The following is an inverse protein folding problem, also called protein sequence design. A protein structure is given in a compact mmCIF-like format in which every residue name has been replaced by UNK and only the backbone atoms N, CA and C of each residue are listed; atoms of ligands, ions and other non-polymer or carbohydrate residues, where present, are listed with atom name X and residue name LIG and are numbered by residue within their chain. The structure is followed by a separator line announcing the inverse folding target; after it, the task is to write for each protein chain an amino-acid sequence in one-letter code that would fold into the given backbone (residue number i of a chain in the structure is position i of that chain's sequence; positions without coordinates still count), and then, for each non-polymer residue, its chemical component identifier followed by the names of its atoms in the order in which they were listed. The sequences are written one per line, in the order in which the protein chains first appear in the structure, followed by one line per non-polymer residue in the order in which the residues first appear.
data_IF_951273972609
#
_entry.id   IF_951273972609
#
_cell.length_a   1.000
_cell.length_b   1.000
_cell.length_c   1.000
_cell.angle_alpha   90.00
_cell.angle_beta   90.00
_cell.angle_gamma   90.00
#
_symmetry.space_group_name_H-M   'P 1'
#
loop_
_entity.id
_entity.type
_entity.pdbx_description
1 polymer ?
#
# COMPACT_ATOMS: atom_id res chain seq x y z
N UNK A 1 -29.73 -12.06 -2.98
CA UNK A 1 -28.56 -11.10 -3.64
C UNK A 1 -27.32 -12.04 -4.04
N UNK A 2 -26.80 -11.67 -5.34
CA UNK A 2 -25.14 -12.36 -5.76
C UNK A 2 -24.71 -11.24 -4.55
N UNK A 3 -23.10 -11.77 -3.95
CA UNK A 3 -22.30 -11.39 -3.04
C UNK A 3 -20.86 -11.79 -3.37
N UNK A 4 -20.16 -10.99 -3.09
CA UNK A 4 -18.73 -11.61 -3.67
C UNK A 4 -18.44 -12.81 -2.58
N UNK A 5 -17.47 -13.35 -3.35
CA UNK A 5 -16.56 -14.38 -2.37
C UNK A 5 -15.54 -14.40 -1.77
N UNK A 6 -15.08 -14.97 -0.58
CA UNK A 6 -13.89 -14.52 -0.31
C UNK A 6 -13.25 -16.47 0.36
N UNK A 7 -12.01 -16.25 0.09
CA UNK A 7 -11.67 -17.57 0.50
C UNK A 7 -11.20 -17.57 2.27
N UNK A 8 -11.24 -18.49 3.07
CA UNK A 8 -10.80 -18.52 4.59
C UNK A 8 -10.85 -19.82 4.57
N UNK A 9 -9.50 -20.27 5.27
CA UNK A 9 -8.80 -21.50 5.78
C UNK A 9 -9.42 -22.51 5.00
N UNK A 10 -8.72 -23.04 3.88
CA UNK A 10 -9.57 -24.19 2.81
C UNK A 10 -11.01 -24.09 2.13
N UNK A 11 -11.53 -22.87 2.39
CA UNK A 11 -12.75 -23.24 1.72
C UNK A 11 -12.98 -21.21 1.15
N UNK A 12 -13.73 -21.24 0.14
CA UNK A 12 -14.69 -20.38 -0.66
C UNK A 12 -15.78 -20.12 -0.65
N UNK A 13 -16.24 -18.71 0.88
CA UNK A 13 -17.09 -18.51 1.24
C UNK A 13 -18.06 -17.17 0.90
N UNK A 14 -18.84 -16.64 1.32
CA UNK A 14 -20.02 -15.36 0.68
C UNK A 14 -19.14 -14.80 1.77
N UNK A 15 -18.21 -13.14 1.43
CA UNK A 15 -17.80 -12.43 2.10
C UNK A 15 -18.31 -11.90 2.89
N UNK A 16 -19.68 -11.69 3.52
CA UNK A 16 -20.29 -11.54 4.72
C UNK A 16 -20.08 -12.26 5.86
N UNK A 17 -19.84 -14.03 5.70
CA UNK A 17 -19.32 -15.02 6.66
C UNK A 17 -17.38 -15.18 6.53
N UNK A 18 -17.03 -14.34 5.76
CA UNK A 18 -15.67 -14.10 6.06
C UNK A 18 -15.41 -13.55 7.22
N UNK A 19 -15.28 -13.72 8.73
CA UNK A 19 -15.18 -14.04 9.94
C UNK A 19 -14.20 -14.41 10.89
N UNK A 20 -13.28 -13.69 11.62
CA UNK A 20 -12.02 -13.94 11.99
C UNK A 20 -12.86 -14.07 13.73
N UNK A 21 -12.37 -14.99 14.13
CA UNK A 21 -12.74 -15.29 15.49
C UNK A 21 -12.04 -14.46 16.45
N UNK A 22 -12.72 -13.62 17.79
CA UNK A 22 -12.03 -12.83 18.55
C UNK A 22 -11.30 -13.55 19.39
N UNK A 23 -11.06 -14.56 19.26
CA UNK A 23 -9.65 -15.37 20.06
C UNK A 23 -8.85 -15.31 19.06
N UNK A 24 -8.45 -15.02 17.53
CA UNK A 24 -7.59 -15.09 16.88
C UNK A 24 -6.41 -14.16 17.24
N UNK A 25 -5.30 -14.68 17.53
CA UNK A 25 -4.02 -13.68 17.55
C UNK A 25 -3.51 -12.47 17.01
N UNK A 26 -4.53 -12.38 15.39
CA UNK A 26 -4.44 -11.45 14.73
C UNK A 26 -5.15 -10.54 15.12
N UNK A 27 -6.55 -10.46 15.69
CA UNK A 27 -6.95 -9.97 16.67
C UNK A 27 -6.79 -9.08 17.53
N UNK A 28 -6.31 -10.00 18.83
CA UNK A 28 -5.66 -9.93 20.27
C UNK A 28 -4.54 -9.43 19.96
N UNK A 29 -3.98 -9.53 19.26
CA UNK A 29 -2.11 -8.85 19.36
C UNK A 29 -1.79 -8.42 17.92
N UNK A 30 -2.37 -7.94 17.26
CA UNK A 30 -1.93 -7.89 15.96
C UNK A 30 -0.79 -8.79 14.79
N UNK A 31 -1.35 -10.40 15.65
CA UNK A 31 -0.29 -11.50 15.12
C UNK A 31 -0.38 -11.80 13.88
N UNK A 32 -0.97 -10.96 12.42
CA UNK A 32 -0.81 -11.11 11.68
C UNK A 32 -0.21 -10.08 10.62
N UNK A 33 0.10 -11.02 9.44
CA UNK A 33 0.77 -10.53 8.02
C UNK A 33 0.33 -10.43 7.02
N UNK A 34 -0.47 -9.21 6.08
CA UNK A 34 -0.64 -10.14 5.05
C UNK A 34 0.16 -9.20 3.77
N UNK A 35 -0.58 -9.08 2.34
CA UNK A 35 -0.55 -8.19 1.18
C UNK A 35 -1.37 -7.54 0.63
N UNK A 36 -1.28 -6.58 -0.34
CA UNK A 36 -2.49 -6.19 -0.86
C UNK A 36 -2.16 -5.96 -2.40
N UNK A 37 -2.43 -6.29 -3.46
CA UNK A 37 -2.92 -5.91 -4.59
C UNK A 37 -3.46 -5.00 -5.42
N UNK A 38 -3.78 -4.63 -6.67
CA UNK A 38 -4.95 -4.03 -7.31
C UNK A 38 -4.93 -4.34 -8.60
N UNK A 39 -6.09 -4.71 -8.97
CA UNK A 39 -6.58 -5.53 -10.40
C UNK A 39 -5.91 -4.06 -11.81
N UNK A 40 -5.84 -4.41 -12.90
CA UNK A 40 -5.74 -3.71 -13.91
C UNK A 40 -6.74 -3.78 -15.18
N UNK A 41 -8.54 -3.72 -15.14
CA UNK A 41 -8.94 -4.52 -16.42
C UNK A 41 -9.14 -6.26 -16.05
N UNK A 42 -9.35 -6.32 -14.51
CA UNK A 42 -9.27 -7.39 -13.59
C UNK A 42 -8.31 -8.08 -13.70
N UNK A 43 -6.76 -7.66 -14.33
CA UNK A 43 -6.00 -8.68 -13.93
C UNK A 43 -5.02 -7.93 -12.96
N UNK A 44 -4.35 -8.64 -12.20
CA UNK A 44 -4.03 -8.52 -10.84
C UNK A 44 -2.00 -8.32 -11.27
N UNK A 45 -1.69 -7.07 -11.14
CA UNK A 45 -0.45 -6.32 -11.20
C UNK A 45 0.58 -7.28 -10.32
N UNK A 46 1.72 -7.53 -10.78
CA UNK A 46 2.61 -8.29 -9.83
C UNK A 46 2.79 -9.19 -8.56
N UNK A 47 1.16 -10.36 -8.90
CA UNK A 47 1.01 -10.90 -7.66
C UNK A 47 2.17 -11.87 -7.32
N UNK A 48 3.10 -12.24 -8.60
CA UNK A 48 3.67 -13.33 -7.51
C UNK A 48 5.05 -12.22 -6.50
N UNK A 49 5.32 -11.03 -6.91
CA UNK A 49 6.10 -9.95 -5.84
C UNK A 49 5.41 -9.92 -4.58
N UNK A 50 4.21 -9.52 -4.72
CA UNK A 50 3.33 -8.97 -3.56
C UNK A 50 3.73 -10.41 -2.70
N UNK A 51 3.48 -12.01 -2.94
CA UNK A 51 3.29 -12.84 -2.55
C UNK A 51 4.43 -13.48 -1.64
N UNK A 52 5.76 -13.19 -2.86
CA UNK A 52 7.29 -13.29 -1.96
C UNK A 52 7.48 -12.39 -0.82
N UNK A 53 6.81 -11.49 -1.14
CA UNK A 53 6.85 -10.10 0.16
C UNK A 53 6.20 -10.82 1.06
N UNK A 54 4.64 -11.43 1.28
CA UNK A 54 4.08 -11.71 2.03
C UNK A 54 4.78 -13.22 3.04
N UNK A 55 5.65 -13.81 2.27
CA UNK A 55 6.44 -15.15 2.45
C UNK A 55 7.79 -14.03 3.27
N UNK A 56 8.30 -13.27 2.96
CA UNK A 56 9.26 -12.84 3.26
C UNK A 56 8.77 -12.15 5.32
N UNK A 57 7.83 -11.85 4.93
CA UNK A 57 6.95 -11.24 6.08
C UNK A 57 6.70 -12.67 7.33
N UNK A 58 6.31 -13.44 6.51
CA UNK A 58 5.24 -14.67 7.16
C UNK A 58 7.01 -15.37 7.77
N UNK A 59 8.02 -15.81 7.20
CA UNK A 59 9.36 -16.04 7.30
C UNK A 59 10.22 -15.03 9.06
N UNK A 60 9.79 -13.49 8.52
CA UNK A 60 9.96 -13.12 9.73
C UNK A 60 9.32 -13.43 11.32
N UNK A 61 7.95 -13.16 11.15
CA UNK A 61 7.26 -13.35 12.01
C UNK A 61 7.46 -14.70 12.69
N UNK A 62 8.01 -15.92 11.84
CA UNK A 62 8.03 -17.56 12.14
C UNK A 62 6.34 -17.92 12.00
N UNK A 63 5.49 -17.60 11.34
CA UNK A 63 4.20 -17.98 11.15
C UNK A 63 3.99 -19.14 9.43
N UNK A 64 3.78 -20.47 10.01
CA UNK A 64 3.77 -21.26 8.57
C UNK A 64 2.42 -20.83 7.90
N UNK A 65 2.53 -20.73 6.74
CA UNK A 65 0.61 -20.51 6.50
C UNK A 65 0.04 -22.29 6.26
N UNK A 66 0.84 -23.27 5.76
CA UNK A 66 0.50 -24.27 5.57
C UNK A 66 0.45 -24.55 4.00
N UNK A 67 1.06 -23.46 3.38
CA UNK A 67 0.94 -23.25 2.06
C UNK A 67 2.19 -23.01 1.23
N UNK A 68 2.13 -23.28 -0.60
CA UNK A 68 3.38 -23.06 -1.13
C UNK A 68 2.72 -21.69 -1.67
N UNK A 69 3.89 -20.75 -2.16
CA UNK A 69 3.88 -19.51 -2.82
C UNK A 69 2.87 -19.63 -3.92
N UNK A 70 3.07 -21.16 -5.09
CA UNK A 70 2.22 -21.34 -6.12
C UNK A 70 0.37 -21.74 -5.79
N UNK A 71 0.50 -22.45 -4.35
CA UNK A 71 -0.87 -22.81 -4.39
C UNK A 71 -1.31 -21.38 -3.33
N UNK A 72 -0.90 -20.67 -3.17
CA UNK A 72 -1.40 -19.51 -2.40
C UNK A 72 -1.91 -18.76 -3.79
N UNK A 73 -0.61 -18.42 -4.57
CA UNK A 73 -1.23 -17.78 -5.98
C UNK A 73 -2.40 -17.95 -6.63
N UNK A 74 -2.30 -19.41 -6.79
CA UNK A 74 -3.65 -20.22 -7.71
C UNK A 74 -4.87 -20.13 -7.21
N UNK A 75 -4.94 -20.07 -5.46
CA UNK A 75 -5.86 -19.62 -4.84
C UNK A 75 -6.76 -18.40 -4.75
N UNK A 76 -5.76 -17.51 -5.04
CA UNK A 76 -5.66 -15.88 -5.76
C UNK A 76 -6.67 -15.53 -6.76
N UNK A 77 -6.07 -16.38 -7.48
CA UNK A 77 -6.51 -16.23 -8.96
C UNK A 77 -7.56 -16.99 -9.01
N UNK A 78 -8.34 -18.19 -8.90
CA UNK A 78 -9.51 -18.49 -8.75
C UNK A 78 -10.58 -17.54 -7.95
N UNK A 79 -9.84 -16.71 -6.70
CA UNK A 79 -10.54 -15.94 -6.07
C UNK A 79 -11.29 -15.27 -6.73
N UNK A 80 -10.23 -14.28 -7.47
CA UNK A 80 -10.51 -13.56 -8.39
C UNK A 80 -11.41 -13.94 -9.94
N UNK A 81 -11.35 -14.63 -10.48
CA UNK A 81 -12.61 -15.08 -11.24
C UNK A 81 -13.42 -15.80 -10.67
N UNK A 82 -13.77 -16.09 -9.64
CA UNK A 82 -15.34 -16.19 -8.83
C UNK A 82 -15.83 -14.89 -9.16
N UNK A 83 -14.78 -14.02 -8.68
CA UNK A 83 -15.75 -12.23 -8.37
C UNK A 83 -15.98 -11.54 -9.72
N UNK A 84 -15.18 -12.40 -10.74
CA UNK A 84 -15.16 -11.18 -11.81
C UNK A 84 -16.83 -10.68 -12.09
N UNK A 85 -17.73 -11.52 -12.24
CA UNK A 85 -19.07 -11.24 -12.77
C UNK A 85 -19.87 -10.07 -11.70
N UNK A 86 -19.10 -9.70 -10.74
CA UNK A 86 -19.35 -8.65 -9.83
C UNK A 86 -18.72 -7.46 -9.96
N UNK A 87 -17.50 -7.15 -10.84
CA UNK A 87 -16.42 -6.17 -10.70
C UNK A 87 -17.15 -5.05 -11.49
N UNK A 88 -17.85 -5.26 -12.57
CA UNK A 88 -18.68 -4.01 -13.12
C UNK A 88 -17.30 -3.47 -14.21
N UNK A 89 -18.02 -3.01 -14.94
CA UNK A 89 -17.18 -2.12 -16.09
C UNK A 89 -16.39 -0.73 -15.72
N UNK A 90 -15.24 -0.82 -16.03
CA UNK A 90 -14.48 0.37 -15.62
C UNK A 90 -14.26 0.54 -13.58
N UNK A 91 -14.55 -0.44 -13.13
CA UNK A 91 -14.00 -0.94 -11.99
C UNK A 91 -12.88 -1.86 -11.98
N UNK A 92 -11.92 -1.75 -10.65
CA UNK A 92 -11.13 -3.11 -10.58
C UNK A 92 -11.01 -3.28 -8.87
N UNK A 93 -10.09 -4.33 -8.80
CA UNK A 93 -10.17 -4.80 -7.20
C UNK A 93 -8.84 -4.82 -6.91
N UNK A 94 -9.33 -4.85 -5.25
CA UNK A 94 -7.97 -5.09 -4.48
C UNK A 94 -8.41 -5.82 -3.79
N UNK A 95 -6.52 -7.00 -4.05
CA UNK A 95 -7.11 -8.00 -3.08
C UNK A 95 -5.91 -8.04 -2.21
N UNK A 96 -6.50 -9.00 -1.14
CA UNK A 96 -5.94 -8.82 -0.14
C UNK A 96 -5.54 -10.12 0.50
N UNK A 97 -4.53 -10.39 1.00
CA UNK A 97 -4.10 -11.65 1.37
C UNK A 97 -3.38 -11.50 3.12
N UNK A 98 -4.12 -12.61 3.68
CA UNK A 98 -3.76 -12.43 5.06
C UNK A 98 -3.16 -13.52 6.03
N UNK A 99 -2.54 -13.61 6.82
CA UNK A 99 -2.14 -14.78 7.40
C UNK A 99 -1.95 -14.62 9.10
N UNK A 100 -2.86 -15.02 9.98
CA UNK A 100 -2.41 -14.69 11.48
C UNK A 100 -1.95 -15.82 11.80
N UNK A 101 -1.61 -16.02 13.20
CA UNK A 101 -1.31 -17.58 13.66
C UNK A 101 -2.32 -17.83 14.50
N UNK A 102 -3.74 -17.47 14.45
CA UNK A 102 -4.86 -18.33 14.34
C UNK A 102 -5.05 -18.15 16.16
N UNK A 103 -5.60 -19.39 17.04
CA UNK A 103 -6.54 -19.28 17.91
C UNK A 103 -5.88 -19.85 19.28
N UNK A 104 -4.67 -19.53 19.31
CA UNK A 104 -3.36 -19.75 20.21
C UNK A 104 -3.42 -18.96 21.32
N UNK A 105 -3.18 -19.27 22.67
CA UNK A 105 -3.11 -18.50 23.91
C UNK A 105 -1.36 -17.51 23.68
N UNK A 106 -0.42 -18.44 23.24
CA UNK A 106 0.69 -17.97 23.10
C UNK A 106 1.20 -17.97 21.76
N UNK A 107 2.70 -17.43 21.47
CA UNK A 107 3.11 -17.45 19.63
C UNK A 107 3.84 -18.74 19.87
N UNK A 108 3.86 -19.85 20.60
CA UNK A 108 4.43 -20.64 20.21
C UNK A 108 3.42 -22.23 20.42
N UNK A 109 2.39 -21.87 20.50
CA UNK A 109 1.28 -22.61 20.65
C UNK A 109 1.00 -23.80 19.40
N UNK A 110 1.27 -24.47 19.16
CA UNK A 110 0.52 -25.76 18.21
C UNK A 110 -1.11 -25.42 17.67
N UNK A 111 -1.11 -24.43 17.19
CA UNK A 111 -2.51 -24.00 16.08
C UNK A 111 -1.95 -23.75 15.15
N UNK A 112 -3.18 -24.18 14.33
CA UNK A 112 -3.26 -23.95 12.71
C UNK A 112 -3.52 -22.41 12.78
N UNK A 113 -2.38 -21.79 11.36
CA UNK A 113 -3.02 -20.07 10.98
C UNK A 113 -4.14 -19.75 10.82
N UNK A 114 -4.66 -18.90 10.68
CA UNK A 114 -6.21 -18.19 9.89
C UNK A 114 -5.20 -17.87 8.59
N UNK A 115 -5.81 -18.41 7.60
CA UNK A 115 -5.35 -17.97 6.05
C UNK A 115 -6.84 -17.26 5.44
N UNK A 116 -6.78 -15.76 5.22
CA UNK A 116 -8.07 -15.49 4.19
C UNK A 116 -7.05 -15.03 3.27
N UNK A 117 -8.10 -14.93 1.70
CA UNK A 117 -7.56 -14.02 0.75
C UNK A 117 -9.24 -13.25 0.87
N UNK A 118 -9.51 -11.88 0.28
CA UNK A 118 -10.55 -11.23 0.39
C UNK A 118 -10.37 -10.56 -1.13
N UNK A 119 -11.29 -10.06 -2.01
CA UNK A 119 -11.44 -8.97 -2.92
C UNK A 119 -12.36 -7.64 -3.15
N UNK A 120 -11.72 -6.82 -3.11
CA UNK A 120 -12.65 -5.44 -2.33
C UNK A 120 -12.54 -4.28 -3.67
N UNK A 121 -13.75 -3.58 -4.39
CA UNK A 121 -14.00 -2.76 -5.37
C UNK A 121 -13.33 -1.36 -4.81
N UNK A 122 -12.23 -0.87 -5.62
CA UNK A 122 -11.23 0.27 -5.14
C UNK A 122 -12.24 1.18 -5.21
N UNK A 123 -11.83 1.98 -4.28
CA UNK A 123 -13.01 3.62 -4.07
C UNK A 123 -11.92 4.40 -4.81
N UNK A 124 -12.09 4.83 -5.81
CA UNK A 124 -11.71 5.92 -6.62
C UNK A 124 -11.84 6.98 -6.19
N UNK A 125 -12.87 7.19 -5.79
CA UNK A 125 -13.66 8.71 -4.99
C UNK A 125 -12.79 9.14 -4.14
N UNK A 126 -12.60 8.29 -3.59
CA UNK A 126 -11.71 8.77 -2.40
C UNK A 126 -10.24 9.59 -2.31
N UNK A 127 -9.78 9.44 -3.99
CA UNK A 127 -8.72 10.17 -4.44
C UNK A 127 -8.65 10.77 -5.66
N UNK A 128 -9.55 10.33 -6.43
CA UNK A 128 -9.39 10.49 -7.77
C UNK A 128 -9.07 12.31 -8.28
N UNK A 129 -9.48 12.83 -7.07
CA UNK A 129 -9.49 14.74 -7.56
C UNK A 129 -7.93 15.08 -7.30
N UNK A 130 -7.33 14.42 -6.35
CA UNK A 130 -5.92 14.52 -6.37
C UNK A 130 -4.80 14.56 -7.25
N UNK A 131 -5.31 13.88 -8.39
CA UNK A 131 -4.48 13.26 -9.72
C UNK A 131 -4.38 14.44 -10.27
N UNK A 132 -5.47 15.86 -10.33
CA UNK A 132 -5.15 17.23 -10.74
C UNK A 132 -5.36 18.23 -9.69
N UNK A 133 -5.06 18.17 -7.81
CA UNK A 133 -4.83 19.19 -7.49
C UNK A 133 -3.99 18.64 -6.65
N UNK A 134 -3.39 17.67 -6.69
CA UNK A 134 -2.51 17.06 -5.58
C UNK A 134 -2.67 17.10 -3.94
N UNK A 135 -2.50 15.82 -3.46
CA UNK A 135 -2.53 15.38 -2.13
C UNK A 135 -2.05 16.96 -1.46
N UNK A 136 -2.63 16.91 0.21
CA UNK A 136 -1.98 16.82 1.14
C UNK A 136 -1.44 15.92 1.86
N UNK A 137 -0.21 16.59 1.96
CA UNK A 137 0.84 15.70 2.96
C UNK A 137 1.00 16.53 4.53
N UNK A 138 0.45 15.70 5.61
CA UNK A 138 1.00 16.39 7.05
C UNK A 138 2.03 15.01 7.63
N UNK A 139 3.21 16.26 8.68
CA UNK A 139 4.22 15.02 8.98
C UNK A 139 3.28 15.30 10.56
N UNK A 140 3.20 14.18 11.06
CA UNK A 140 2.11 14.46 11.91
C UNK A 140 3.30 13.89 13.44
N UNK A 141 3.24 13.82 14.71
CA UNK A 141 4.13 13.58 16.10
C UNK A 141 4.66 12.37 15.92
N UNK A 142 3.36 11.47 15.85
CA UNK A 142 3.85 10.29 15.94
C UNK A 142 4.91 9.77 14.97
N UNK A 143 5.75 8.87 15.35
CA UNK A 143 6.84 8.26 14.01
C UNK A 143 6.50 6.78 13.90
N UNK A 144 6.83 6.46 12.89
CA UNK A 144 7.26 5.55 12.40
C UNK A 144 8.00 4.27 12.91
N UNK A 145 7.25 3.01 12.93
CA UNK A 145 8.13 1.49 13.44
C UNK A 145 9.19 1.90 13.61
N UNK A 146 10.57 1.54 14.96
CA UNK A 146 12.20 1.27 14.82
C UNK A 146 12.23 -0.18 14.62
N UNK A 147 12.94 -0.35 13.65
CA UNK A 147 13.54 -1.65 13.09
C UNK A 147 13.80 -2.37 14.32
N UNK A 148 14.06 -1.56 15.25
CA UNK A 148 14.70 -2.45 16.72
C UNK A 148 13.08 -2.98 17.77
N UNK A 149 12.60 -2.39 17.07
CA UNK A 149 11.03 -2.84 18.12
C UNK A 149 10.32 -3.95 16.89
N UNK A 150 10.25 -3.17 15.83
CA UNK A 150 9.24 -4.42 14.74
C UNK A 150 9.92 -3.59 13.26
N UNK A 151 10.06 -4.37 12.65
CA UNK A 151 10.92 -4.31 11.43
C UNK A 151 9.91 -3.85 10.22
N UNK A 152 9.97 -2.21 10.08
CA UNK A 152 8.87 -1.71 9.00
C UNK A 152 8.84 -2.32 7.42
N UNK A 153 9.64 -2.99 7.42
CA UNK A 153 9.85 -4.21 5.65
C UNK A 153 8.79 -5.59 6.41
N UNK A 154 8.23 -5.56 7.64
CA UNK A 154 7.25 -6.66 7.57
C UNK A 154 6.00 -5.84 7.13
N UNK A 155 5.33 -6.44 6.73
CA UNK A 155 3.77 -6.08 6.18
C UNK A 155 2.61 -6.39 7.43
N UNK A 156 2.13 -6.12 8.03
CA UNK A 156 1.56 -6.09 9.54
C UNK A 156 0.22 -5.28 9.79
N UNK A 157 -0.51 -6.13 10.42
CA UNK A 157 -1.99 -5.30 10.79
C UNK A 157 -1.36 -4.44 12.42
N UNK A 158 -0.37 -4.59 12.91
CA UNK A 158 -0.07 -4.08 14.22
C UNK A 158 -0.04 -2.37 13.94
N UNK A 159 -1.15 -2.11 14.03
CA UNK A 159 -1.05 -0.44 12.97
C UNK A 159 -1.70 0.53 13.80
N UNK A 160 -1.61 0.62 15.08
CA UNK A 160 -2.35 1.69 15.82
C UNK A 160 -1.31 2.88 15.82
N UNK A 161 -0.36 2.98 15.66
CA UNK A 161 0.44 4.11 15.85
C UNK A 161 0.16 4.56 14.12
N UNK A 162 -0.39 4.13 12.69
CA UNK A 162 -1.00 4.67 11.88
C UNK A 162 -1.72 5.17 12.24
N UNK A 163 -2.93 4.90 13.02
CA UNK A 163 -4.36 5.22 13.09
C UNK A 163 -3.91 6.68 13.39
N UNK A 164 -3.48 6.66 14.78
CA UNK A 164 -2.71 8.13 15.68
C UNK A 164 -2.00 8.77 14.16
N UNK A 165 -1.36 8.41 13.45
CA UNK A 165 -0.60 9.56 12.90
C UNK A 165 -1.86 10.10 11.87
N UNK A 166 -2.89 9.63 11.11
CA UNK A 166 -4.12 9.57 10.48
C UNK A 166 -4.65 10.34 11.61
N UNK A 167 -5.24 10.25 12.61
CA UNK A 167 -6.25 11.50 13.46
C UNK A 167 -5.41 12.39 13.49
N UNK A 168 -3.75 12.77 14.06
CA UNK A 168 -3.05 13.90 13.86
C UNK A 168 -3.39 14.60 12.38
N UNK A 169 -3.25 13.58 11.55
CA UNK A 169 -3.50 14.77 10.12
C UNK A 169 -4.62 15.03 9.74
N UNK A 170 -5.60 14.15 9.83
CA UNK A 170 -6.85 14.92 9.58
C UNK A 170 -7.58 16.33 10.91
N UNK A 171 -7.05 16.25 11.89
CA UNK A 171 -6.95 17.31 12.69
C UNK A 171 -6.28 18.51 11.66
N UNK A 172 -5.63 18.54 11.07
CA UNK A 172 -5.26 19.96 10.10
C UNK A 172 -5.72 20.06 9.09
N UNK A 173 -6.34 19.03 8.17
CA UNK A 173 -6.71 19.11 6.84
C UNK A 173 -7.81 17.35 7.18
N UNK A 174 -8.86 17.33 7.12
CA UNK A 174 -9.54 16.29 6.69
C UNK A 174 -9.19 14.84 6.14
N UNK A 175 -8.73 15.80 4.52
CA UNK A 175 -8.18 15.18 3.76
C UNK A 175 -6.59 14.71 3.35
N UNK A 176 -6.05 14.62 4.78
CA UNK A 176 -4.54 15.13 4.73
C UNK A 176 -4.07 13.20 4.80
N UNK A 177 -2.99 13.26 3.84
CA UNK A 177 -1.94 12.18 3.99
C UNK A 177 -1.43 12.15 5.01
N UNK A 178 -0.67 11.12 6.19
CA UNK A 178 -0.09 11.28 7.34
C UNK A 178 1.57 10.91 6.73
N UNK A 179 2.58 11.60 6.61
CA UNK A 179 3.66 11.06 6.23
C UNK A 179 4.93 11.24 7.53
N UNK A 180 5.04 9.69 8.07
CA UNK A 180 5.74 9.68 9.53
C UNK A 180 7.14 9.85 9.47
N UNK A 181 7.60 9.95 10.30
CA UNK A 181 9.44 10.31 10.42
C UNK A 181 9.82 9.25 11.46
N UNK A 182 10.98 8.94 11.59
CA UNK A 182 11.29 7.88 11.96
C UNK A 182 11.82 8.40 13.59
N UNK A 183 12.52 7.62 14.31
CA UNK A 183 12.90 8.16 15.49
C UNK A 183 14.46 8.91 15.43
N UNK A 184 14.95 9.20 14.45
CA UNK A 184 16.08 10.36 14.39
C UNK A 184 15.21 11.27 13.19
N UNK A 185 14.00 11.56 13.07
CA UNK A 185 13.35 12.46 12.85
C UNK A 185 13.73 12.35 11.20
N UNK A 186 14.28 11.25 10.29
CA UNK A 186 14.25 11.54 8.86
C UNK A 186 12.59 10.76 8.44
N UNK A 187 12.17 11.51 7.33
CA UNK A 187 11.30 11.31 6.57
C UNK A 187 11.10 9.58 6.32
N UNK A 188 10.41 8.71 6.40
CA UNK A 188 10.03 7.41 6.42
C UNK A 188 8.74 7.23 5.82
N UNK A 189 7.53 6.95 5.67
CA UNK A 189 6.86 6.51 5.01
C UNK A 189 5.14 7.50 5.32
N UNK A 190 4.64 7.05 4.18
CA UNK A 190 2.82 7.26 4.53
C UNK A 190 2.39 6.07 5.29
N UNK A 191 1.50 5.97 5.96
CA UNK A 191 0.37 4.90 6.70
C UNK A 191 0.55 3.52 5.66
N UNK A 192 0.45 3.85 4.23
CA UNK A 192 -0.18 3.17 3.25
C UNK A 192 0.85 3.46 2.06
N UNK A 193 1.84 3.96 1.82
CA UNK A 193 2.44 4.51 0.53
C UNK A 193 4.02 4.95 0.44
N UNK A 194 4.86 4.67 0.09
CA UNK A 194 6.15 5.40 -0.11
C UNK A 194 5.74 7.01 -0.77
N UNK A 195 6.61 7.66 -0.39
CA UNK A 195 6.88 9.14 -0.44
C UNK A 195 8.41 9.31 -1.06
N UNK A 196 7.69 10.14 -2.33
CA UNK A 196 9.10 10.21 -3.24
C UNK A 196 8.83 11.96 -3.42
N UNK A 197 10.38 12.60 -3.68
CA UNK A 197 10.30 14.15 -3.88
C UNK A 197 11.27 13.84 -5.07
N UNK A 198 11.19 14.92 -6.04
CA UNK A 198 12.31 15.41 -6.71
C UNK A 198 12.41 16.67 -7.02
N UNK A 199 13.72 17.12 -6.90
CA UNK A 199 14.54 18.05 -6.73
C UNK A 199 15.47 18.30 -7.94
N UNK A 200 15.80 19.44 -8.83
CA UNK A 200 16.49 19.48 -9.61
C UNK A 200 16.35 18.23 -10.83
N UNK A 201 15.38 17.65 -11.16
CA UNK A 201 15.07 16.36 -11.69
C UNK A 201 15.68 15.22 -11.57
N UNK A 202 16.27 14.99 -10.02
CA UNK A 202 16.41 13.95 -9.69
C UNK A 202 15.42 13.19 -8.30
N UNK A 203 15.16 12.57 -8.75
CA UNK A 203 14.09 11.49 -7.76
C UNK A 203 15.11 11.05 -6.97
N UNK A 204 14.19 11.21 -5.52
CA UNK A 204 14.65 11.04 -3.87
C UNK A 204 13.53 10.34 -3.41
N UNK A 205 13.71 9.38 -2.45
CA UNK A 205 13.01 8.65 -1.48
C UNK A 205 13.39 8.20 -0.46
N UNK A 206 13.13 8.10 1.08
CA UNK A 206 13.83 7.37 2.00
C UNK A 206 14.68 6.30 1.74
N UNK A 207 15.51 6.09 2.76
CA UNK A 207 16.14 4.41 2.42
C UNK A 207 15.23 3.67 3.11
N UNK A 208 15.49 2.35 2.57
CA UNK A 208 15.23 0.84 2.86
C UNK A 208 15.11 0.35 4.54
N UNK A 209 15.69 0.98 5.20
CA UNK A 209 16.08 0.74 6.51
C UNK A 209 15.01 0.84 7.66
N UNK A 210 13.92 2.19 6.70
CA UNK A 210 12.79 2.28 7.60
C UNK A 210 11.47 2.41 7.46
N UNK A 211 11.33 1.76 6.21
CA UNK A 211 9.90 1.66 5.30
C UNK A 211 9.93 0.58 4.86
N UNK A 212 8.36 -0.06 4.27
CA UNK A 212 8.29 -0.65 3.63
C UNK A 212 9.20 -1.05 2.27
N UNK A 213 9.56 -1.88 1.97
CA UNK A 213 10.20 -2.58 0.38
C UNK A 213 8.58 -2.29 -0.56
N UNK A 214 8.41 -1.60 -0.99
CA UNK A 214 7.14 -1.08 -1.56
C UNK A 214 7.17 -2.13 -3.34
N UNK A 215 6.52 -2.99 -3.64
CA UNK A 215 6.64 -3.11 -5.09
C UNK A 215 6.38 -2.06 -5.91
N UNK A 216 5.03 -1.10 -5.81
CA UNK A 216 4.95 0.32 -7.04
C UNK A 216 6.14 1.03 -6.59
N UNK A 217 6.97 0.96 -5.35
CA UNK A 217 8.42 1.96 -5.36
C UNK A 217 9.19 1.31 -6.47
N UNK A 218 9.31 0.15 -6.43
CA UNK A 218 10.01 -0.83 -6.83
C UNK A 218 9.72 -0.21 -9.15
N UNK A 219 8.48 -0.64 -9.17
CA UNK A 219 7.86 0.29 -10.17
C UNK A 219 8.18 1.64 -10.20
N UNK A 220 7.86 2.22 -9.37
CA UNK A 220 8.71 3.65 -9.60
C UNK A 220 9.82 3.77 -10.09
N UNK A 221 11.15 2.89 -9.60
CA UNK A 221 12.68 3.01 -10.09
C UNK A 221 12.91 2.26 -11.57
N UNK A 222 12.03 1.48 -11.95
CA UNK A 222 11.91 0.76 -13.09
C UNK A 222 11.50 2.25 -14.31
N UNK A 223 10.20 2.67 -13.91
CA UNK A 223 9.58 3.98 -14.95
C UNK A 223 10.87 4.70 -15.12
N UNK A 224 11.27 5.34 -13.68
CA UNK A 224 12.21 6.29 -13.96
C UNK A 224 13.36 6.03 -14.75
N UNK A 225 13.99 4.78 -14.42
CA UNK A 225 15.07 4.11 -14.96
C UNK A 225 15.01 4.57 -17.08
N UNK A 226 13.61 3.78 -17.24
CA UNK A 226 13.18 3.62 -18.65
C UNK A 226 13.13 4.89 -19.26
N UNK A 227 12.29 6.16 -18.48
CA UNK A 227 12.79 7.30 -18.89
C UNK A 227 13.80 8.15 -18.66
N UNK A 228 15.15 7.37 -18.37
CA UNK A 228 16.48 8.33 -18.20
C UNK A 228 16.29 9.19 -17.01
N UNK A 229 15.66 8.95 -15.96
CA UNK A 229 14.62 10.18 -14.60
C UNK A 229 16.11 9.39 -14.17
N UNK A 230 17.17 10.17 -13.35
CA UNK A 230 17.93 9.76 -12.34
C UNK A 230 16.81 9.47 -10.72
N UNK A 231 17.15 8.64 -10.35
CA UNK A 231 16.02 7.97 -9.22
C UNK A 231 17.26 7.23 -7.76
N UNK A 232 16.89 7.51 -6.73
CA UNK A 232 18.10 6.83 -5.76
C UNK A 232 17.30 6.93 -4.37
N UNK A 233 17.24 6.12 -3.33
CA UNK A 233 17.42 5.99 -1.77
C UNK A 233 18.08 7.11 -1.43
N UNK A 234 17.74 7.56 -0.41
CA UNK A 234 18.27 9.16 0.20
C UNK A 234 17.88 8.87 1.90
N UNK A 235 18.71 9.55 3.06
CA UNK A 235 18.30 10.37 4.12
C UNK A 235 17.75 10.98 4.17
N UNK A 236 16.54 11.03 4.19
CA UNK A 236 15.48 12.84 3.58
C UNK A 236 15.23 13.05 5.06
N UNK A 237 15.13 14.36 5.23
CA UNK A 237 14.81 14.88 6.36
C UNK A 237 13.63 16.03 5.96
N UNK A 238 12.55 16.57 7.16
CA UNK A 238 11.60 17.82 6.76
C UNK A 238 11.49 18.94 5.33
N UNK A 239 13.30 18.96 5.64
CA UNK A 239 13.30 20.40 4.95
C UNK A 239 13.62 19.94 3.45
N UNK A 240 14.30 18.57 3.26
CA UNK A 240 14.21 17.93 1.32
C UNK A 240 12.65 18.06 0.93
N UNK A 241 11.52 17.73 2.10
CA UNK A 241 9.86 17.93 1.28
C UNK A 241 9.76 19.20 1.42
N UNK A 242 10.08 20.06 2.23
CA UNK A 242 9.03 21.21 2.05
C UNK A 242 9.91 21.93 0.71
N UNK A 243 11.41 21.58 0.42
CA UNK A 243 12.28 22.61 -0.58
C UNK A 243 12.22 21.73 -1.88
N UNK A 244 11.17 20.63 -1.78
CA UNK A 244 11.10 19.65 -3.23
C UNK A 244 10.37 20.68 -4.36
N UNK A 245 10.76 20.21 -5.62
CA UNK A 245 10.11 20.76 -6.94
C UNK A 245 8.74 20.38 -6.63
N UNK A 246 8.68 18.62 -6.66
CA UNK A 246 8.00 18.14 -7.14
C UNK A 246 7.71 16.74 -5.67
N UNK A 247 6.52 16.11 -5.57
CA UNK A 247 6.23 15.19 -4.36
C UNK A 247 5.18 14.44 -4.92
N UNK A 248 5.06 12.93 -4.30
CA UNK A 248 4.50 11.95 -4.91
C UNK A 248 4.24 11.17 -3.85
N UNK A 249 3.21 10.23 -3.41
CA UNK A 249 2.90 9.07 -2.79
C UNK A 249 3.18 8.30 -3.68
N UNK A 250 3.60 6.56 -3.42
CA UNK A 250 3.19 5.77 -4.48
C UNK A 250 2.83 4.27 -3.46
N UNK A 251 1.79 3.46 -4.04
CA UNK A 251 1.10 2.59 -3.51
C UNK A 251 0.11 2.09 -4.22
N UNK A 252 -0.43 0.83 -4.27
CA UNK A 252 -1.07 0.09 -4.70
C UNK A 252 -2.62 0.09 -5.40
N UNK A 253 -2.91 1.37 -4.13
CA UNK A 253 -4.25 1.93 -4.63
C UNK A 253 -4.49 2.95 -5.96
N UNK A 254 -3.67 3.67 -5.90
CA UNK A 254 -3.09 4.86 -6.66
C UNK A 254 -1.98 5.36 -7.59
N UNK A 255 -1.62 4.14 -7.77
CA UNK A 255 -0.37 3.66 -7.99
C UNK A 255 0.91 5.16 -7.71
N UNK A 256 0.50 6.31 -8.72
CA UNK A 256 1.30 7.27 -8.27
C UNK A 256 0.64 8.49 -7.84
N UNK A 257 0.22 9.50 -6.87
CA UNK A 257 -0.76 9.98 -6.21
C UNK A 257 0.12 11.57 -6.01
N UNK A 258 0.12 12.20 -7.30
CA UNK A 258 0.89 13.68 -6.77
C UNK A 258 0.80 14.50 -5.41
N UNK A 259 1.53 14.99 -4.50
CA UNK A 259 1.32 16.32 -3.52
C UNK A 259 1.78 17.66 -3.84
N UNK A 260 0.37 17.87 -3.60
CA UNK A 260 0.50 19.13 -3.86
C UNK A 260 1.30 20.29 -2.31
N UNK A 261 0.90 19.82 -1.60
CA UNK A 261 1.65 20.58 -0.51
C UNK A 261 1.86 19.65 0.74
N UNK A 262 3.11 19.65 1.67
CA UNK A 262 3.40 19.05 2.97
C UNK A 262 3.50 20.50 3.75
N UNK A 263 2.81 19.97 5.13
CA UNK A 263 2.11 20.80 6.06
C UNK A 263 1.22 22.30 5.57
N UNK A 264 1.90 22.84 5.84
CA UNK A 264 1.58 24.77 5.36
C UNK A 264 2.22 25.18 4.08
N UNK A 265 2.97 24.56 3.83
CA UNK A 265 3.91 24.79 2.15
C UNK A 265 3.28 23.93 0.90
N UNK A 266 3.10 24.49 -0.22
CA UNK A 266 2.56 24.35 -1.41
C UNK A 266 3.87 23.99 -2.20
N UNK A 267 4.39 22.83 -2.85
CA UNK A 267 5.10 21.91 -3.78
C UNK A 267 4.42 22.68 -4.80
N UNK A 268 6.35 23.13 -5.64
CA UNK A 268 6.12 23.74 -7.04
C UNK A 268 5.10 24.81 -7.11
N UNK A 269 4.86 25.33 -8.87
CA UNK A 269 4.03 25.95 -9.11
C UNK A 269 2.43 25.08 -9.32
N UNK A 270 2.39 23.79 -9.32
CA UNK A 270 1.51 22.95 -9.67
C UNK A 270 1.50 21.59 -9.38
N UNK A 271 0.81 21.22 -9.08
CA UNK A 271 0.79 19.25 -8.77
C UNK A 271 -0.67 19.42 -9.71
N UNK A 272 0.01 18.04 -10.55
CA UNK A 272 1.14 16.95 -10.77
C UNK A 272 2.39 18.10 -11.63
N UNK A 273 3.50 17.73 -10.95
CA UNK A 273 4.86 18.30 -11.79
C UNK A 273 4.84 17.40 -12.41
N UNK A 274 6.29 18.15 -13.81
CA UNK A 274 6.28 17.09 -15.05
C UNK A 274 6.79 16.35 -14.80
N UNK A 275 7.89 15.40 -14.24
CA UNK A 275 8.53 14.50 -13.81
C UNK A 275 7.07 13.36 -13.57
N UNK A 276 6.17 13.92 -12.28
CA UNK A 276 5.79 12.81 -11.61
C UNK A 276 4.51 12.71 -12.69
N UNK A 277 4.27 13.59 -13.63
CA UNK A 277 3.40 13.07 -14.48
C UNK A 277 3.87 12.47 -15.76
N UNK A 278 5.11 12.62 -16.19
CA UNK A 278 5.66 11.39 -17.02
C UNK A 278 5.66 10.05 -16.21
N UNK A 279 5.77 9.83 -14.88
CA UNK A 279 5.68 8.70 -14.26
C UNK A 279 4.62 8.16 -13.92
N UNK A 280 3.77 8.67 -13.76
CA UNK A 280 2.14 8.42 -14.13
C UNK A 280 1.80 7.58 -15.31
N UNK A 281 1.87 8.28 -16.46
CA UNK A 281 1.81 8.39 -17.75
C UNK A 281 2.58 7.04 -18.67
N UNK A 282 3.69 6.82 -18.01
CA UNK A 282 4.59 5.29 -18.26
C UNK A 282 4.10 4.12 -17.23
N UNK A 283 3.29 4.49 -16.09
CA UNK A 283 2.60 3.63 -15.44
C UNK A 283 1.18 2.58 -16.50
N UNK A 284 0.29 4.64 -16.86
CA UNK A 284 -0.78 4.01 -17.35
C UNK A 284 -0.21 3.29 -18.75
N UNK A 285 0.81 3.31 -19.73
CA UNK A 285 1.16 2.77 -20.68
C UNK A 285 1.79 1.16 -20.25
N UNK A 286 2.36 0.98 -19.14
CA UNK A 286 2.93 -0.06 -18.77
C UNK A 286 1.71 -1.21 -18.40
N UNK A 287 0.47 -0.75 -17.84
CA UNK A 287 -0.55 -1.48 -17.19
C UNK A 287 -1.64 -1.73 -18.52
N UNK A 288 -1.04 -0.75 -20.04
CA UNK A 288 -2.13 -1.07 -20.74
C UNK A 288 -3.68 0.22 -20.21
N UNK A 289 -3.77 0.77 -18.99
CA UNK A 289 -4.50 1.30 -18.86
C UNK A 289 -4.32 3.10 -18.46
N UNK A 290 -5.24 3.87 -18.56
CA UNK A 290 -4.78 5.70 -18.29
C UNK A 290 -5.79 5.16 -16.71
N UNK A 291 -4.59 5.45 -15.57
CA UNK A 291 -5.34 5.29 -14.33
C UNK A 291 -5.91 6.32 -13.99
N UNK A 292 -5.52 7.88 -14.58
CA UNK A 292 -6.22 8.79 -14.19
C UNK A 292 -7.30 9.12 -14.40
N UNK A 293 -7.29 8.73 -15.99
CA UNK A 293 -8.64 9.01 -16.40
C UNK A 293 -10.20 7.83 -15.58
N UNK A 294 -9.33 6.40 -15.44
CA UNK A 294 -9.99 5.47 -14.97
C UNK A 294 -10.80 6.00 -13.27
N UNK A 295 -10.11 6.47 -12.78
CA UNK A 295 -9.99 7.22 -11.43
C UNK A 295 -11.49 8.51 -11.43
N UNK A 296 -10.61 9.12 -12.16
CA UNK A 296 -11.85 10.23 -12.59
C UNK A 296 -12.81 10.04 -13.20
N UNK A 297 -13.62 8.71 -13.47
CA UNK A 297 -14.60 8.29 -14.10
C UNK A 297 -15.62 7.86 -13.05
N UNK A 298 -15.30 8.32 -11.73
CA UNK A 298 -15.97 8.10 -10.85
C UNK A 298 -16.16 9.06 -9.51
N UNK A 299 -15.78 10.27 -10.07
CA UNK A 299 -16.33 11.73 -9.61
C UNK A 299 -17.34 12.59 -10.66
#
# INVERSE_FOLDING_TARGET
MIERISYLNGQFIPDSECKVHVTDRGFRAGDVVYDMERTFDGKIYRLREHLERLYRSLKYVRIDPGLTIDRFEAMTLELLERNEPLRGQGNDYLVNQFVSRGNGGRANDPVPPTVGIRVQPINFAGYARFYRTGAHVVIPRTRSYSAQSLDPKVKHYSRLNFALAELEATDVDPDAYPLLLDLEGNLSENISANFFIVTGGLIRTPGESNILQGVSRTTVFELARKLGIPATGANLQPYDAYTADEAFLATTFYCILPVGRVDNRPLGEKAPGPITRKLLQAWSELVGLDIEAQALSHI
#
